data_IF_169754374482
#
_entry.id   IF_169754374482
#
_cell.length_a   1.000
_cell.length_b   1.000
_cell.length_c   1.000
_cell.angle_alpha   90.00
_cell.angle_beta   90.00
_cell.angle_gamma   90.00
#
_symmetry.space_group_name_H-M   'P 1'
#
loop_
_entity.id
_entity.type
_entity.pdbx_description
1 polymer ?
#
# COMPACT_ATOMS: atom_id res chain seq x y z
N UNK A 1 2.76 -19.79 -13.88
CA UNK A 1 1.47 -18.73 -13.32
C UNK A 1 1.27 -18.65 -12.15
N UNK A 2 1.16 -18.17 -11.25
CA UNK A 2 -0.05 -18.32 -10.01
C UNK A 2 -1.56 -18.81 -10.37
N UNK A 3 -1.87 -19.36 -9.49
CA UNK A 3 -3.77 -18.82 -9.99
C UNK A 3 -4.18 -18.13 -8.38
N UNK A 4 -3.26 -17.76 -7.34
CA UNK A 4 -3.69 -17.30 -6.18
C UNK A 4 -4.91 -15.97 -6.28
N UNK A 5 -4.94 -15.42 -6.98
CA UNK A 5 -5.78 -14.38 -7.51
C UNK A 5 -6.32 -14.25 -8.84
N UNK A 6 -6.56 -15.46 -9.37
CA UNK A 6 -7.29 -15.79 -10.40
C UNK A 6 -8.88 -15.18 -10.40
N UNK A 7 -9.18 -14.07 -11.55
CA UNK A 7 -10.63 -13.64 -11.44
C UNK A 7 -10.88 -12.56 -10.44
N UNK A 8 -9.93 -11.82 -9.65
CA UNK A 8 -9.81 -11.10 -8.74
C UNK A 8 -9.61 -9.53 -9.39
N UNK A 9 -9.86 -8.41 -9.34
CA UNK A 9 -9.74 -7.39 -9.56
C UNK A 9 -9.10 -6.49 -8.54
N UNK A 10 -7.72 -6.19 -8.58
CA UNK A 10 -7.16 -5.64 -7.59
C UNK A 10 -6.85 -4.21 -8.11
N UNK A 11 -6.99 -3.04 -6.48
CA UNK A 11 -6.75 -1.70 -6.96
C UNK A 11 -5.73 -1.69 -6.21
N UNK A 12 -4.62 -1.03 -6.90
CA UNK A 12 -3.10 -0.87 -6.30
C UNK A 12 -3.00 0.76 -6.43
N UNK A 13 -3.09 1.65 -4.89
CA UNK A 13 -2.57 3.57 -5.35
C UNK A 13 -1.48 3.46 -5.65
N UNK A 14 -0.52 4.49 -5.72
CA UNK A 14 0.31 5.14 -6.08
C UNK A 14 1.61 4.02 -6.71
N UNK A 15 0.92 2.92 -7.88
CA UNK A 15 1.55 1.94 -8.46
C UNK A 15 2.24 2.22 -9.60
N UNK A 16 2.87 3.83 -10.34
CA UNK A 16 3.70 3.82 -11.33
C UNK A 16 5.45 3.58 -10.96
N UNK A 17 5.67 3.40 -9.69
CA UNK A 17 7.05 2.63 -9.73
C UNK A 17 6.73 2.20 -7.85
N UNK A 18 8.07 1.57 -7.84
CA UNK A 18 8.80 1.13 -6.27
C UNK A 18 7.47 -0.24 -6.14
N UNK A 19 7.18 -0.14 -4.50
CA UNK A 19 6.62 -1.26 -3.91
C UNK A 19 5.08 -1.67 -4.42
N UNK A 20 4.19 -0.25 -5.15
CA UNK A 20 3.19 -0.18 -5.67
C UNK A 20 3.17 -0.90 -7.22
N UNK A 21 4.39 -0.87 -7.56
CA UNK A 21 5.05 -1.31 -9.15
C UNK A 21 4.58 -2.71 -8.94
N UNK A 22 5.33 -2.93 -8.06
CA UNK A 22 5.81 -4.50 -7.56
C UNK A 22 4.54 -5.21 -7.29
N UNK A 23 4.02 -4.51 -6.63
CA UNK A 23 2.63 -5.18 -6.20
C UNK A 23 1.92 -5.72 -7.50
N UNK A 24 1.33 -4.25 -8.48
CA UNK A 24 0.73 -4.66 -9.29
C UNK A 24 1.02 -5.68 -10.57
N UNK A 25 2.22 -5.75 -10.25
CA UNK A 25 3.33 -6.67 -11.60
C UNK A 25 2.87 -7.84 -10.79
N UNK A 26 3.27 -8.36 -9.39
CA UNK A 26 2.91 -9.54 -9.04
C UNK A 26 1.49 -9.86 -8.76
N UNK A 27 0.55 -9.34 -8.15
CA UNK A 27 -0.80 -9.40 -8.48
C UNK A 27 -0.96 -10.00 -9.66
N UNK A 28 -0.82 -9.64 -11.12
CA UNK A 28 -1.28 -9.87 -12.23
C UNK A 28 -0.49 -11.42 -12.49
N UNK A 29 0.49 -11.81 -12.46
CA UNK A 29 1.54 -12.93 -12.30
C UNK A 29 0.79 -14.04 -11.87
N UNK A 30 -0.29 -14.01 -10.21
CA UNK A 30 -0.95 -14.73 -10.19
C UNK A 30 -2.43 -14.04 -10.07
N UNK A 31 -2.92 -14.05 -11.67
CA UNK A 31 -3.70 -14.30 -12.37
C UNK A 31 -4.94 -13.03 -11.98
N UNK A 32 -4.73 -12.03 -11.49
CA UNK A 32 -5.55 -10.71 -10.99
C UNK A 32 -5.49 -9.75 -12.52
N UNK A 33 -6.37 -9.01 -12.31
CA UNK A 33 -6.66 -7.92 -13.30
C UNK A 33 -6.27 -6.47 -12.75
N UNK A 34 -5.72 -5.89 -12.57
CA UNK A 34 -4.82 -4.71 -12.04
C UNK A 34 -5.46 -3.56 -12.25
N UNK A 35 -5.94 -3.06 -11.57
CA UNK A 35 -6.04 -1.57 -11.82
C UNK A 35 -4.72 -0.89 -11.26
N UNK A 36 -3.81 -0.20 -12.20
CA UNK A 36 -3.01 0.80 -12.01
C UNK A 36 -3.17 2.25 -11.97
N UNK A 37 -2.81 2.64 -10.49
CA UNK A 37 -2.94 4.16 -10.15
C UNK A 37 -1.91 5.13 -9.99
N UNK A 38 -2.25 6.41 -10.34
CA UNK A 38 -1.10 7.32 -10.69
C UNK A 38 -1.46 8.72 -10.07
N UNK A 39 -0.45 9.67 -9.62
CA UNK A 39 -0.59 10.56 -9.63
C UNK A 39 0.23 11.56 -10.17
N UNK A 40 0.44 12.41 -11.59
CA UNK A 40 1.10 13.37 -12.04
C UNK A 40 2.67 12.26 -12.49
N UNK A 41 2.39 10.73 -12.61
CA UNK A 41 3.26 9.84 -13.25
C UNK A 41 2.72 8.90 -14.32
N UNK A 42 2.40 9.32 -15.73
CA UNK A 42 1.38 8.84 -16.72
C UNK A 42 2.68 8.39 -17.22
N UNK A 43 3.61 7.94 -17.39
CA UNK A 43 4.55 7.56 -18.09
C UNK A 43 5.35 6.32 -16.97
N UNK A 44 5.36 6.19 -15.73
CA UNK A 44 5.64 5.68 -14.80
C UNK A 44 4.06 4.23 -14.67
N UNK A 45 3.13 4.87 -14.87
CA UNK A 45 2.16 4.18 -14.91
C UNK A 45 2.18 3.23 -15.80
N UNK A 46 1.88 3.55 -17.12
CA UNK A 46 2.34 3.27 -18.41
C UNK A 46 3.32 2.02 -18.54
N UNK A 47 4.66 2.65 -17.74
CA UNK A 47 5.63 1.22 -17.99
C UNK A 47 5.17 0.02 -16.94
N UNK A 48 4.26 0.16 -15.89
CA UNK A 48 3.88 -0.64 -15.05
C UNK A 48 2.72 -1.50 -15.58
N UNK A 49 1.79 -1.00 -16.51
CA UNK A 49 0.94 -1.72 -17.39
C UNK A 49 1.43 -2.52 -18.03
N UNK A 50 2.37 -2.44 -18.86
CA UNK A 50 2.99 -3.24 -19.71
C UNK A 50 3.88 -4.07 -18.99
N UNK A 51 4.26 -4.08 -17.90
CA UNK A 51 4.93 -5.52 -17.07
C UNK A 51 4.06 -6.06 -16.39
N UNK A 52 2.87 -5.71 -16.32
CA UNK A 52 1.64 -5.92 -15.92
C UNK A 52 1.12 -7.15 -17.10
N UNK A 53 1.08 -6.36 -17.90
CA UNK A 53 0.85 -7.79 -19.50
C UNK A 53 1.95 -8.38 -19.43
N UNK A 54 3.42 -8.21 -19.82
CA UNK A 54 4.25 -8.98 -20.01
C UNK A 54 4.35 -10.14 -18.95
N UNK A 55 3.69 -10.15 -17.61
CA UNK A 55 3.92 -10.90 -16.60
C UNK A 55 2.36 -11.81 -16.67
N UNK A 56 2.09 -12.06 -17.71
CA UNK A 56 0.41 -12.43 -18.22
C UNK A 56 -0.60 -12.04 -17.56
N UNK A 57 -1.05 -11.17 -16.91
CA UNK A 57 -2.27 -10.89 -16.63
C UNK A 57 -2.63 -9.31 -17.59
N UNK A 58 -4.15 -8.92 -17.08
CA UNK A 58 -4.34 -7.94 -17.98
C UNK A 58 -5.19 -6.54 -16.67
N UNK A 59 -4.67 -5.25 -17.24
CA UNK A 59 -5.11 -4.29 -16.17
C UNK A 59 -5.52 -3.30 -17.15
N UNK A 60 -5.68 -1.92 -16.47
CA UNK A 60 -6.07 -0.60 -16.75
C UNK A 60 -5.08 0.60 -16.00
N UNK A 61 -4.98 2.00 -16.70
CA UNK A 61 -4.36 2.63 -15.52
C UNK A 61 -5.76 3.81 -15.42
N UNK A 62 -5.20 4.22 -14.26
CA UNK A 62 -6.20 5.03 -13.57
C UNK A 62 -5.37 6.48 -12.73
N UNK A 63 -6.02 7.45 -13.34
CA UNK A 63 -5.06 8.85 -12.64
C UNK A 63 -6.42 9.15 -12.10
N UNK A 64 -5.42 9.81 -10.20
CA UNK A 64 -6.69 10.23 -9.78
C UNK A 64 -5.51 11.16 -8.11
N UNK A 65 -5.78 12.43 -7.85
CA UNK A 65 -5.37 12.77 -6.60
C UNK A 65 -6.08 12.13 -5.30
N UNK A 66 -5.67 11.12 -4.91
CA UNK A 66 -6.01 10.30 -3.71
C UNK A 66 -5.75 11.32 -2.73
N UNK A 67 -5.14 12.03 -2.44
CA UNK A 67 -5.09 13.23 -1.11
C UNK A 67 -6.25 14.15 -1.38
N UNK A 68 -7.08 13.97 -2.63
CA UNK A 68 -8.64 14.75 -2.71
C UNK A 68 -9.71 13.86 -2.64
N UNK A 69 -10.43 13.97 -1.34
CA UNK A 69 -11.65 13.00 -0.98
C UNK A 69 -12.29 12.79 -2.05
N UNK A 70 -12.77 13.66 -3.23
CA UNK A 70 -13.87 12.92 -4.39
C UNK A 70 -13.10 12.29 -4.94
N UNK A 71 -11.34 12.72 -5.49
CA UNK A 71 -11.26 11.97 -6.06
C UNK A 71 -10.75 10.78 -6.30
N UNK A 72 -10.41 10.31 -4.96
CA UNK A 72 -10.09 9.32 -4.26
C UNK A 72 -11.85 8.34 -4.44
N UNK A 73 -12.49 8.94 -3.96
CA UNK A 73 -13.87 7.95 -3.99
C UNK A 73 -14.61 7.70 -5.42
N UNK A 74 -13.77 8.62 -6.31
CA UNK A 74 -14.48 8.93 -7.63
C UNK A 74 -12.96 7.30 -8.40
N UNK A 75 -12.48 7.44 -8.22
CA UNK A 75 -10.84 6.58 -8.41
C UNK A 75 -12.05 4.77 -8.28
N UNK A 76 -12.21 4.32 -7.11
CA UNK A 76 -12.56 3.52 -6.83
C UNK A 76 -13.82 3.18 -7.79
N UNK A 77 -14.49 4.61 -7.82
CA UNK A 77 -15.98 3.59 -8.61
C UNK A 77 -15.68 4.28 -9.76
N UNK A 78 -14.34 4.71 -10.81
CA UNK A 78 -14.61 4.19 -11.93
C UNK A 78 -14.04 2.76 -11.86
N UNK A 79 -13.62 2.20 -11.10
CA UNK A 79 -12.54 0.79 -11.03
C UNK A 79 -13.30 -0.12 -11.14
N UNK A 80 -14.75 -0.05 -10.60
CA UNK A 80 -15.62 -1.14 -10.21
C UNK A 80 -16.56 -0.94 -11.46
N UNK A 81 -16.76 0.49 -12.47
CA UNK A 81 -17.87 0.60 -13.46
C UNK A 81 -16.72 -0.55 -14.37
N UNK A 82 -15.56 -0.11 -14.75
CA UNK A 82 -14.56 -0.62 -15.56
C UNK A 82 -14.75 -2.17 -15.80
N UNK A 83 -14.89 -2.45 -13.93
CA UNK A 83 -14.38 -4.09 -14.25
C UNK A 83 -15.67 -5.09 -13.55
N UNK A 84 -16.59 -4.26 -12.86
CA UNK A 84 -17.76 -4.74 -12.47
C UNK A 84 -17.30 -5.62 -11.12
N UNK A 85 -16.61 -5.27 -10.45
CA UNK A 85 -15.80 -5.92 -8.99
C UNK A 85 -14.82 -5.01 -8.58
N UNK A 86 -14.43 -4.95 -7.96
CA UNK A 86 -13.07 -4.78 -6.52
C UNK A 86 -13.41 -5.56 -5.52
N UNK A 87 -12.29 -6.57 -5.42
CA UNK A 87 -12.08 -8.07 -4.39
C UNK A 87 -10.81 -7.50 -3.72
N UNK A 88 -10.06 -6.50 -3.57
CA UNK A 88 -8.72 -6.20 -3.88
C UNK A 88 -8.19 -4.95 -3.61
N UNK A 89 -8.30 -4.15 -2.16
CA UNK A 89 -7.78 -2.68 -2.70
C UNK A 89 -5.92 -2.76 -1.92
N UNK A 90 -5.58 -2.13 -2.31
CA UNK A 90 -4.52 -1.82 -2.25
C UNK A 90 -3.77 -0.22 -1.64
N UNK A 91 -3.98 0.48 -0.10
CA UNK A 91 -3.41 1.34 -0.06
C UNK A 91 -2.16 1.96 0.26
N UNK A 92 -1.22 2.41 -1.25
CA UNK A 92 0.03 2.00 -1.38
C UNK A 92 0.40 3.60 -1.43
N UNK A 93 -0.39 4.37 -2.28
CA UNK A 93 0.35 6.29 -2.14
C UNK A 93 0.26 6.57 -1.15
N UNK A 94 1.77 6.99 -1.00
CA UNK A 94 2.38 7.79 0.06
C UNK A 94 2.92 9.12 -0.36
N UNK A 95 3.65 10.06 0.78
CA UNK A 95 4.82 10.62 0.64
C UNK A 95 5.86 10.42 1.82
N UNK A 96 6.93 10.55 1.43
CA UNK A 96 8.19 10.91 2.77
C UNK A 96 8.01 12.39 3.36
N UNK A 97 8.29 12.40 4.24
CA UNK A 97 8.33 13.51 5.56
C UNK A 97 9.75 12.69 6.21
N UNK A 98 10.56 14.15 6.01
CA UNK A 98 12.28 14.05 6.62
C UNK A 98 12.37 15.52 7.23
N UNK A 99 12.27 16.12 8.07
CA UNK A 99 12.46 17.37 8.88
C UNK A 99 12.39 17.51 10.00
N UNK A 100 13.06 18.46 10.83
CA UNK A 100 13.23 18.50 12.45
C UNK A 100 11.79 18.96 12.80
N UNK A 101 10.86 18.62 13.71
CA UNK A 101 10.03 18.95 14.28
C UNK A 101 9.34 20.42 14.36
N UNK A 102 10.44 21.14 14.60
CA UNK A 102 9.81 22.16 14.61
C UNK A 102 9.74 23.12 13.25
N UNK A 103 10.76 22.32 12.09
CA UNK A 103 10.42 23.12 11.25
C UNK A 103 9.50 22.60 10.17
N UNK A 104 8.67 21.56 10.52
CA UNK A 104 7.38 21.37 10.19
C UNK A 104 6.04 22.41 9.99
N UNK A 105 6.00 22.71 8.61
CA UNK A 105 4.70 23.63 8.24
C UNK A 105 3.34 22.90 8.51
N UNK A 106 2.47 23.52 8.89
CA UNK A 106 1.03 23.17 8.54
C UNK A 106 0.41 22.73 7.38
N UNK A 107 0.86 23.14 6.63
CA UNK A 107 0.67 22.33 5.22
C UNK A 107 1.48 21.25 4.88
N UNK A 108 2.56 20.87 5.14
CA UNK A 108 3.58 20.19 4.91
C UNK A 108 2.91 18.65 5.82
N UNK A 109 2.10 19.01 7.57
CA UNK A 109 1.55 17.70 7.92
C UNK A 109 0.56 17.81 7.28
N UNK A 110 -0.18 18.90 7.05
CA UNK A 110 -1.62 18.26 6.13
C UNK A 110 -1.37 17.39 4.64
N UNK A 111 -0.58 17.90 3.86
CA UNK A 111 -0.74 16.96 3.03
C UNK A 111 0.25 15.67 3.41
N UNK A 112 0.65 15.34 4.64
CA UNK A 112 1.40 13.91 4.83
C UNK A 112 0.22 12.71 5.11
N UNK A 113 -0.65 14.13 6.43
CA UNK A 113 -1.93 13.16 6.73
C UNK A 113 -2.98 13.19 5.79
N UNK A 114 -2.98 13.80 4.58
CA UNK A 114 -4.25 13.81 3.84
C UNK A 114 -3.89 12.46 2.85
N UNK A 115 -2.73 12.39 2.19
CA UNK A 115 -2.16 11.48 1.51
C UNK A 115 -1.97 10.09 1.79
N UNK A 116 -1.50 9.77 3.20
CA UNK A 116 -0.84 8.88 3.74
C UNK A 116 -2.01 8.10 4.75
N UNK A 117 -3.10 8.49 5.03
CA UNK A 117 -4.22 8.62 6.04
C UNK A 117 -5.29 8.45 5.51
N UNK A 118 -5.59 9.99 5.35
CA UNK A 118 -6.93 10.03 4.54
C UNK A 118 -7.55 9.59 3.22
N UNK A 119 -6.29 9.75 2.34
CA UNK A 119 -6.56 8.67 1.47
C UNK A 119 -6.91 7.67 1.36
N UNK A 120 -6.49 6.78 2.10
CA UNK A 120 -7.15 5.06 2.71
C UNK A 120 -8.38 5.54 2.80
N UNK A 121 -8.72 6.29 4.13
CA UNK A 121 -10.17 6.20 4.24
C UNK A 121 -11.22 6.58 3.72
N UNK A 122 -11.16 7.12 1.96
CA UNK A 122 -12.04 7.68 1.16
C UNK A 122 -12.14 6.58 0.23
N UNK A 123 -10.76 5.54 0.15
CA UNK A 123 -10.91 4.33 -1.01
C UNK A 123 -11.02 3.77 -0.10
N UNK A 124 -11.50 3.11 0.77
CA UNK A 124 -11.91 2.12 1.79
C UNK A 124 -13.18 1.93 1.70
N UNK A 125 -13.86 3.14 2.12
CA UNK A 125 -15.04 3.76 2.13
C UNK A 125 -16.02 3.70 0.87
N UNK A 126 -15.43 3.91 -0.18
CA UNK A 126 -15.70 3.72 -1.57
C UNK A 126 -15.64 2.04 -2.15
N UNK A 127 -14.98 1.40 -1.66
CA UNK A 127 -14.59 0.25 -1.87
C UNK A 127 -15.73 -0.94 -1.11
N UNK A 128 -15.80 -0.36 0.23
CA UNK A 128 -16.73 -1.04 0.93
C UNK A 128 -18.10 -1.85 0.40
N UNK A 129 -18.91 -0.87 0.28
CA UNK A 129 -20.21 -0.85 -0.17
C UNK A 129 -20.13 -2.29 -1.31
N UNK A 130 -19.56 -2.64 -1.84
CA UNK A 130 -18.95 -3.34 -3.30
C UNK A 130 -19.04 -5.03 -2.73
N UNK A 131 -17.57 -4.64 -1.90
CA UNK A 131 -17.58 -5.98 -1.10
C UNK A 131 -18.26 -6.58 0.02
N UNK A 132 -18.98 -5.73 0.66
CA UNK A 132 -19.63 -5.83 2.02
C UNK A 132 -21.27 -6.59 1.06
N UNK A 133 -21.16 -6.12 -0.06
CA UNK A 133 -22.66 -6.73 -0.78
C UNK A 133 -22.05 -7.84 -1.26
N UNK A 134 -21.18 -8.44 -1.77
CA UNK A 134 -20.63 -9.66 -2.23
C UNK A 134 -19.72 -10.47 -1.04
N UNK A 135 -20.45 -9.89 0.54
CA UNK A 135 -19.63 -10.81 1.39
C UNK A 135 -17.95 -11.06 1.42
N UNK A 136 -17.25 -10.52 0.40
CA UNK A 136 -16.12 -10.81 0.53
C UNK A 136 -14.99 -9.91 -0.52
N UNK A 137 -14.01 -9.96 0.40
CA UNK A 137 -12.95 -8.66 -0.29
C UNK A 137 -11.94 -8.60 0.61
N UNK A 138 -10.91 -7.90 0.17
CA UNK A 138 -9.12 -7.83 1.09
C UNK A 138 -8.39 -6.06 0.94
N UNK A 139 -8.44 -5.69 1.99
CA UNK A 139 -8.20 -4.74 2.49
C UNK A 139 -6.26 -4.31 2.95
N UNK A 140 -5.34 -4.07 1.84
CA UNK A 140 -4.03 -4.05 2.24
C UNK A 140 -3.87 -2.91 2.24
N UNK A 141 -2.89 -2.14 3.67
CA UNK A 141 -2.94 -0.82 3.99
C UNK A 141 -1.47 -0.55 3.95
N UNK A 142 -0.71 -0.19 3.51
CA UNK A 142 0.95 0.30 3.51
C UNK A 142 0.88 1.07 4.54
N UNK A 143 1.35 0.58 5.54
CA UNK A 143 1.50 1.38 6.89
C UNK A 143 3.63 1.62 6.43
N UNK A 144 4.09 1.65 7.75
CA UNK A 144 5.76 1.58 7.75
C UNK A 144 5.56 1.38 9.63
N UNK A 145 7.11 0.52 9.43
CA UNK A 145 7.55 0.25 10.76
C UNK A 145 8.05 1.87 11.40
N UNK A 146 7.70 2.79 10.66
CA UNK A 146 7.97 4.00 11.93
C UNK A 146 6.61 4.77 11.85
N UNK A 147 5.62 3.93 11.78
CA UNK A 147 4.12 3.83 12.48
C UNK A 147 3.81 3.54 13.83
N UNK A 148 5.43 2.34 14.10
CA UNK A 148 4.81 1.30 15.10
C UNK A 148 6.04 2.08 16.01
N UNK A 149 7.02 2.55 15.89
CA UNK A 149 8.49 2.83 16.84
C UNK A 149 8.41 4.43 16.33
N UNK A 150 8.28 4.91 15.63
CA UNK A 150 8.97 6.23 15.42
C UNK A 150 10.33 6.77 15.10
N UNK A 151 10.71 7.50 14.79
CA UNK A 151 11.75 8.14 14.33
C UNK A 151 12.01 9.13 14.25
N UNK A 152 12.88 10.31 15.02
CA UNK A 152 13.54 11.42 14.49
C UNK A 152 12.81 12.10 13.35
N UNK A 153 12.91 13.08 13.48
CA UNK A 153 12.52 13.35 11.98
C UNK A 153 11.20 13.39 10.97
N UNK A 154 10.55 12.00 11.63
CA UNK A 154 9.29 11.69 10.67
C UNK A 154 8.03 12.10 11.67
N UNK A 155 8.17 12.92 12.20
CA UNK A 155 6.75 12.83 13.02
C UNK A 155 5.65 12.93 11.90
N UNK A 156 5.40 13.44 11.32
CA UNK A 156 4.28 14.33 10.51
C UNK A 156 3.84 12.71 9.71
N UNK A 157 4.75 11.67 9.35
CA UNK A 157 4.74 10.29 8.57
C UNK A 157 4.61 9.44 9.49
N UNK A 158 5.28 9.45 10.80
CA UNK A 158 4.67 8.02 11.74
C UNK A 158 3.37 8.26 12.09
N UNK A 159 3.03 9.62 12.26
CA UNK A 159 1.74 9.99 12.78
C UNK A 159 0.83 9.19 11.83
N UNK A 160 0.83 9.86 10.41
CA UNK A 160 0.18 9.06 9.48
C UNK A 160 -0.06 7.83 9.49
N UNK A 161 0.96 6.99 9.32
CA UNK A 161 1.35 5.31 9.14
C UNK A 161 0.76 4.47 10.97
N UNK A 162 0.95 5.37 11.85
CA UNK A 162 0.23 4.86 13.28
C UNK A 162 -1.55 4.31 12.95
N UNK A 163 -1.66 5.90 12.41
CA UNK A 163 -3.24 6.20 12.35
C UNK A 163 -3.83 4.94 11.22
N UNK A 164 -3.08 5.00 10.62
CA UNK A 164 -3.33 3.56 9.20
C UNK A 164 -3.60 2.46 10.01
N UNK A 165 -2.57 1.97 10.82
CA UNK A 165 -2.35 1.05 11.71
C UNK A 165 -3.95 0.82 12.95
N UNK A 166 -4.01 2.31 13.37
CA UNK A 166 -5.34 2.44 14.18
C UNK A 166 -6.53 1.97 12.83
N UNK A 167 -6.53 2.89 12.05
CA UNK A 167 -7.58 2.61 11.01
C UNK A 167 -7.93 1.14 10.65
N UNK A 168 -7.03 0.28 10.43
CA UNK A 168 -6.82 -1.04 9.87
C UNK A 168 -7.79 -2.05 10.88
N UNK A 169 -6.85 -1.64 12.05
CA UNK A 169 -7.67 -2.57 13.45
C UNK A 169 -8.99 -2.32 13.76
N UNK A 170 -9.59 -1.04 13.82
CA UNK A 170 -11.38 -0.92 14.10
C UNK A 170 -11.70 -0.91 12.77
N UNK A 171 -11.55 -0.74 11.33
CA UNK A 171 -12.01 -1.44 10.12
C UNK A 171 -12.15 -3.00 10.20
N UNK A 172 -11.29 -3.43 10.46
CA UNK A 172 -11.61 -5.07 10.26
C UNK A 172 -12.21 -5.54 11.79
N UNK A 173 -12.56 -4.89 12.32
CA UNK A 173 -13.77 -5.36 13.32
C UNK A 173 -14.96 -5.14 13.04
N UNK A 174 -15.44 -3.72 11.95
CA UNK A 174 -16.28 -3.53 11.95
C UNK A 174 -17.11 -4.62 10.45
N UNK A 175 -16.19 -4.19 9.86
CA UNK A 175 -16.33 -5.22 8.11
C UNK A 175 -16.35 -7.20 8.18
N UNK A 176 -15.36 -7.58 9.42
CA UNK A 176 -14.56 -8.74 9.25
C UNK A 176 -15.86 -9.98 9.62
N UNK A 177 -17.24 -9.19 10.36
CA UNK A 177 -18.12 -10.57 10.41
C UNK A 177 -19.20 -10.68 9.20
N UNK A 178 -18.92 -9.47 8.15
CA UNK A 178 -19.22 -9.49 6.99
C UNK A 178 -18.40 -10.07 5.61
N UNK A 179 -17.60 -10.53 6.02
CA UNK A 179 -16.68 -11.52 5.37
C UNK A 179 -15.42 -10.56 4.50
N UNK A 180 -15.47 -9.24 5.05
CA UNK A 180 -14.30 -8.51 4.35
C UNK A 180 -12.96 -8.54 5.43
N UNK A 181 -12.05 -8.86 4.85
CA UNK A 181 -10.63 -8.77 5.67
C UNK A 181 -9.88 -7.79 5.37
N UNK A 182 -9.59 -7.01 6.82
CA UNK A 182 -8.56 -5.57 6.38
C UNK A 182 -7.29 -5.87 7.09
N UNK A 183 -6.04 -5.83 6.84
CA UNK A 183 -4.92 -5.38 7.25
C UNK A 183 -3.92 -4.48 7.14
N UNK A 184 -2.87 -4.76 7.59
CA UNK A 184 -1.41 -3.56 7.06
C UNK A 184 -0.11 -4.30 6.82
N UNK A 185 0.43 -3.77 6.15
CA UNK A 185 1.47 -4.38 6.12
C UNK A 185 2.59 -2.77 6.33
N UNK A 186 3.47 -3.07 7.31
CA UNK A 186 4.47 -2.02 7.59
C UNK A 186 6.09 -2.38 6.88
N UNK A 187 6.83 -2.10 6.46
CA UNK A 187 7.64 -2.18 6.17
C UNK A 187 8.83 -1.44 6.66
N UNK A 188 9.61 -2.11 6.44
CA UNK A 188 12.03 -1.51 6.86
C UNK A 188 11.95 -0.43 5.92
N UNK A 189 12.98 -0.22 5.59
CA UNK A 189 13.26 0.30 4.84
C UNK A 189 13.97 -0.39 3.14
N UNK A 190 12.99 -0.12 1.89
CA UNK A 190 12.92 -0.90 0.52
C UNK A 190 13.86 -0.10 -0.01
N UNK A 191 14.75 -0.47 -1.05
CA UNK A 191 15.51 -0.02 -2.14
C UNK A 191 14.32 0.52 -3.14
N UNK A 192 14.43 1.47 -3.56
CA UNK A 192 13.56 1.98 -4.08
C UNK A 192 14.10 3.82 -4.76
N UNK A 193 13.28 4.30 -5.52
CA UNK A 193 13.88 5.38 -5.75
C UNK A 193 13.85 6.84 -4.58
N UNK A 194 12.84 6.09 -4.10
CA UNK A 194 12.57 7.46 -2.66
C UNK A 194 13.67 6.94 -1.59
N UNK A 195 14.74 5.48 -1.33
CA UNK A 195 15.46 5.64 -0.77
C UNK A 195 17.08 5.24 -1.11
N UNK A 196 16.77 5.68 -2.22
CA UNK A 196 18.08 5.64 -2.77
C UNK A 196 19.33 6.39 -2.20
N UNK A 197 19.41 7.10 -2.12
CA UNK A 197 20.01 8.18 -1.14
C UNK A 197 19.96 7.60 0.32
N UNK A 198 19.43 7.03 0.95
CA UNK A 198 19.48 6.67 1.65
C UNK A 198 20.56 5.37 1.97
N UNK A 199 20.43 4.39 1.57
CA UNK A 199 21.22 3.04 0.68
C UNK A 199 22.38 2.98 1.22
N UNK A 200 23.33 3.90 0.63
CA UNK A 200 24.65 4.49 0.54
C UNK A 200 25.14 5.10 1.55
N UNK A 201 24.40 6.21 2.15
CA UNK A 201 24.84 7.03 3.24
C UNK A 201 25.16 6.22 4.45
N UNK A 202 26.07 7.01 5.61
CA UNK A 202 26.36 6.63 6.88
C UNK A 202 25.20 6.56 8.01
N UNK A 203 24.26 7.06 7.79
CA UNK A 203 22.90 6.31 8.15
C UNK A 203 22.38 5.48 7.85
N UNK A 204 22.00 5.01 6.59
CA UNK A 204 21.92 3.56 5.52
C UNK A 204 22.90 2.46 6.51
N UNK A 205 24.10 2.92 6.36
CA UNK A 205 24.87 1.56 6.83
C UNK A 205 24.81 1.50 8.50
N UNK A 206 24.48 2.48 9.35
CA UNK A 206 23.96 2.54 10.48
C UNK A 206 22.56 1.29 10.86
N UNK A 207 21.64 1.78 9.88
CA UNK A 207 20.86 0.89 9.88
C UNK A 207 20.54 -0.09 9.59
N UNK A 208 21.80 -0.70 8.82
CA UNK A 208 22.13 -2.06 8.18
C UNK A 208 22.64 -2.95 9.17
N UNK A 209 23.23 -1.94 9.91
CA UNK A 209 24.23 -2.87 11.46
C UNK A 209 22.68 -3.57 12.36
N UNK A 210 21.68 -2.71 12.55
CA UNK A 210 20.55 -2.97 13.79
C UNK A 210 19.88 -3.61 13.29
N UNK A 211 19.86 -4.08 11.81
CA UNK A 211 19.41 -5.29 10.76
C UNK A 211 19.23 -6.80 11.01
N UNK A 212 18.61 -7.35 11.83
CA UNK A 212 19.39 -9.09 11.90
C UNK A 212 19.68 -9.44 10.32
N UNK A 213 18.54 -9.41 9.82
CA UNK A 213 18.96 -10.00 7.96
C UNK A 213 20.35 -9.39 7.48
N UNK A 214 20.57 -7.98 8.00
CA UNK A 214 21.96 -7.16 7.50
C UNK A 214 21.14 -6.83 6.29
N UNK A 215 20.29 -6.65 5.52
CA UNK A 215 20.21 -5.83 4.21
C UNK A 215 18.85 -5.52 4.09
N UNK A 216 18.84 -4.13 3.46
CA UNK A 216 17.78 -3.95 3.06
C UNK A 216 16.70 -4.43 1.99
N UNK A 217 15.18 -4.64 2.45
CA UNK A 217 14.41 -4.96 1.42
C UNK A 217 14.27 -4.65 -0.03
N UNK A 218 13.75 -5.42 -0.50
CA UNK A 218 12.96 -5.14 -2.32
C UNK A 218 11.62 -4.45 -2.11
N UNK A 219 11.43 -4.36 -2.66
CA UNK A 219 9.82 -3.94 -3.45
C UNK A 219 9.31 -5.63 -3.59
N UNK A 220 9.55 -6.46 -4.45
CA UNK A 220 9.47 -7.39 -4.58
C UNK A 220 9.06 -8.54 -3.47
N UNK A 221 9.71 -8.46 -2.49
CA UNK A 221 9.71 -8.92 -1.06
C UNK A 221 8.45 -8.58 -0.40
N UNK A 222 8.11 -7.23 -0.54
CA UNK A 222 6.85 -6.21 0.10
C UNK A 222 6.08 -7.11 -0.54
N UNK A 223 6.25 -7.05 -1.48
CA UNK A 223 4.37 -7.87 -2.96
C UNK A 223 4.36 -8.75 -2.47
N UNK A 224 5.27 -9.81 -1.96
CA UNK A 224 4.66 -11.21 -1.94
C UNK A 224 4.02 -10.77 -0.68
N UNK A 225 4.06 -10.39 0.27
CA UNK A 225 3.55 -10.21 2.15
C UNK A 225 1.72 -9.66 1.43
N UNK A 226 1.36 -8.53 0.69
CA UNK A 226 0.64 -8.38 -0.19
C UNK A 226 -0.08 -9.16 -0.77
N UNK A 227 0.38 -10.11 -1.47
CA UNK A 227 -0.35 -11.04 -2.11
C UNK A 227 -0.85 -12.34 -1.42
N UNK A 228 0.16 -12.33 -0.26
CA UNK A 228 -0.51 -13.45 0.35
C UNK A 228 -1.65 -12.87 1.62
N UNK A 229 -1.99 -11.74 1.72
CA UNK A 229 -3.00 -11.15 2.26
C UNK A 229 -4.01 -10.62 1.26
N UNK A 230 -3.86 -10.53 -0.12
CA UNK A 230 -5.05 -10.52 -0.77
C UNK A 230 -5.07 -11.98 -0.75
N UNK A 231 -4.52 -12.82 -1.20
CA UNK A 231 -5.47 -14.29 -1.42
C UNK A 231 -5.70 -15.28 -0.40
N UNK A 232 -6.46 -16.46 -0.66
CA UNK A 232 -7.25 -17.01 0.49
C UNK A 232 -6.41 -17.77 1.43
N UNK A 233 -5.12 -18.03 1.48
CA UNK A 233 -4.13 -18.06 1.92
C UNK A 233 -3.96 -17.37 3.56
N UNK A 234 -4.59 -15.68 3.30
CA UNK A 234 -4.80 -15.56 4.38
C UNK A 234 -6.02 -15.50 5.41
N UNK A 235 -6.78 -15.86 5.28
CA UNK A 235 -8.21 -16.35 5.34
C UNK A 235 -8.56 -16.32 7.17
N UNK A 236 -7.42 -16.07 7.82
CA UNK A 236 -7.38 -16.03 9.49
C UNK A 236 -6.99 -15.15 9.41
N UNK A 237 -6.41 -14.33 8.84
CA UNK A 237 -5.80 -12.58 8.89
C UNK A 237 -6.76 -11.88 8.91
N UNK A 238 -7.03 -10.87 10.04
CA UNK A 238 -7.78 -9.65 9.54
C UNK A 238 -7.16 -8.57 11.19
N UNK A 239 -7.07 -7.27 10.88
CA UNK A 239 -6.88 -6.74 11.95
C UNK A 239 -5.38 -6.79 12.13
N UNK A 240 -4.50 -7.80 11.27
CA UNK A 240 -3.26 -7.53 11.49
C UNK A 240 -1.90 -6.55 10.86
N UNK A 241 -0.76 -6.71 11.56
CA UNK A 241 0.66 -6.12 10.76
C UNK A 241 1.03 -6.96 10.62
N UNK A 242 1.67 -6.79 9.49
CA UNK A 242 2.98 -7.75 8.87
C UNK A 242 3.80 -7.03 8.50
N UNK A 243 5.32 -6.93 9.51
CA UNK A 243 6.70 -6.71 9.20
C UNK A 243 7.52 -7.15 8.58
N UNK A 244 7.65 -7.20 7.00
CA UNK A 244 8.75 -7.25 6.24
C UNK A 244 9.61 -6.57 6.60
N UNK A 245 10.60 -5.99 7.51
CA UNK A 245 11.23 -4.78 7.72
C UNK A 245 12.93 -6.00 8.00
N UNK A 246 13.17 -6.89 7.58
CA UNK A 246 14.63 -7.40 8.28
C UNK A 246 15.34 -7.54 9.18
N UNK A 247 13.97 -7.73 10.48
CA UNK A 247 13.91 -7.61 12.23
C UNK A 247 14.69 -6.31 12.68
N UNK A 248 14.64 -4.96 11.10
CA UNK A 248 14.70 -4.01 11.78
C UNK A 248 13.49 -3.26 12.86
N UNK A 249 12.17 -3.59 13.34
CA UNK A 249 11.70 -3.67 14.10
C UNK A 249 10.49 -4.87 14.45
N UNK A 250 11.00 -5.19 15.71
CA UNK A 250 10.06 -6.51 16.03
C UNK A 250 9.32 -5.86 17.53
N UNK A 251 8.11 -5.72 17.36
CA UNK A 251 7.01 -5.59 18.34
C UNK A 251 6.44 -6.64 19.25
#
# INVERSE_FOLDING_TARGET
MGDALSGRVVLVTGSSRGIGASIAVKAAAEGATVAVHYFRSPDGAATTLARVREAGGDGEVFDANVADGAEAEGLVARVIERFGRLDGLVNNAGLTQVSPFLTITPDVWDAVIRTDLTASFHTCRAALPSMLERGTGSIVNIASRLGQMGIAETAAYSAAKAGLIGLTRSLAREVGPRGVRVNAVAPGVVITDMTEDLVDSEEGKRRLRDMPLGRFGRPDEVADTVLFLLSDASALFTGQTLNPNSGGYMP
#
